data_IF_600089670508
#
_entry.id   IF_600089670508
#
_cell.length_a   1.000
_cell.length_b   1.000
_cell.length_c   1.000
_cell.angle_alpha   90.00
_cell.angle_beta   90.00
_cell.angle_gamma   90.00
#
_symmetry.space_group_name_H-M   'P 1'
#
loop_
_entity.id
_entity.type
_entity.pdbx_description
1 polymer ?
#
# COMPACT_ATOMS: atom_id res chain seq x y z
N UNK A 1 35.20 51.20 33.59
CA UNK A 1 34.13 50.49 32.79
C UNK A 1 34.11 49.45 32.69
N UNK A 2 33.07 48.62 32.90
CA UNK A 2 32.83 47.34 33.44
C UNK A 2 31.90 46.89 32.24
N UNK A 3 31.99 45.96 31.29
CA UNK A 3 30.83 45.63 30.57
C UNK A 3 30.09 44.78 30.81
N UNK A 4 28.75 44.28 30.86
CA UNK A 4 27.55 43.75 31.61
C UNK A 4 27.70 43.04 30.15
N UNK A 5 27.35 41.81 30.83
CA UNK A 5 27.47 40.51 29.69
C UNK A 5 25.34 40.55 29.86
N UNK A 6 25.15 40.73 28.91
CA UNK A 6 23.52 40.56 28.83
C UNK A 6 22.99 39.16 28.48
N UNK A 7 22.91 38.24 29.32
CA UNK A 7 22.04 37.25 29.29
C UNK A 7 21.42 37.07 27.64
N UNK A 8 22.21 35.97 27.17
CA UNK A 8 21.58 34.78 25.75
C UNK A 8 21.19 33.71 26.59
N UNK A 9 20.30 32.80 25.88
CA UNK A 9 19.54 31.65 26.84
C UNK A 9 19.38 31.74 28.06
N UNK A 10 17.56 31.31 27.85
CA UNK A 10 16.74 30.31 27.74
C UNK A 10 15.95 30.10 26.64
N UNK A 11 16.49 29.26 25.52
CA UNK A 11 15.42 28.97 24.75
C UNK A 11 15.81 27.33 23.92
N UNK A 12 16.45 26.59 25.17
CA UNK A 12 16.85 25.16 24.76
C UNK A 12 16.00 24.04 25.44
N UNK A 13 15.24 24.16 26.25
CA UNK A 13 14.18 23.11 26.96
C UNK A 13 13.39 22.85 26.83
N UNK A 14 12.21 23.47 25.90
CA UNK A 14 11.41 23.15 25.11
C UNK A 14 10.59 21.75 24.46
N UNK A 15 12.13 21.34 23.47
CA UNK A 15 12.29 20.04 22.72
C UNK A 15 11.83 18.81 23.25
N UNK A 16 12.53 18.90 24.28
CA UNK A 16 12.52 17.39 24.66
C UNK A 16 11.27 16.64 25.83
N UNK A 17 10.23 17.46 25.47
CA UNK A 17 9.05 16.86 25.81
C UNK A 17 7.92 16.18 24.55
N UNK A 18 8.11 15.92 23.65
CA UNK A 18 7.15 15.74 22.35
C UNK A 18 7.43 14.58 21.91
N UNK A 19 8.79 14.13 22.13
CA UNK A 19 9.27 12.69 21.72
C UNK A 19 8.97 11.50 22.47
N UNK A 20 8.28 11.46 23.87
CA UNK A 20 7.98 10.53 24.77
C UNK A 20 6.99 9.85 24.17
N UNK A 21 5.72 10.45 23.84
CA UNK A 21 4.49 10.42 23.41
C UNK A 21 4.59 9.31 22.16
N UNK A 22 5.07 9.19 20.95
CA UNK A 22 4.94 8.32 19.86
C UNK A 22 5.35 6.62 20.53
N UNK A 23 6.48 7.44 21.33
CA UNK A 23 7.61 5.84 21.68
C UNK A 23 6.15 4.84 22.70
N UNK A 24 5.76 5.73 23.56
CA UNK A 24 4.56 5.09 23.95
C UNK A 24 3.58 4.55 23.71
N UNK A 25 3.17 5.25 22.54
CA UNK A 25 2.36 4.51 21.69
C UNK A 25 2.61 3.73 21.06
N UNK A 26 3.54 3.52 20.29
CA UNK A 26 4.16 2.30 19.48
C UNK A 26 4.17 0.70 20.43
N UNK A 27 5.21 1.59 22.08
CA UNK A 27 4.88 0.15 22.88
C UNK A 27 3.43 -0.28 22.72
N UNK A 28 2.49 0.51 22.89
CA UNK A 28 1.33 0.23 23.45
C UNK A 28 0.50 -1.35 21.87
N UNK A 29 0.64 -0.01 20.68
CA UNK A 29 0.54 -0.82 19.13
C UNK A 29 1.03 -2.35 19.34
N UNK A 30 2.34 -2.84 19.44
CA UNK A 30 3.02 -3.70 19.57
C UNK A 30 2.33 -4.57 20.58
N UNK A 31 2.33 -4.03 21.78
CA UNK A 31 1.46 -5.19 22.84
C UNK A 31 0.08 -5.76 22.16
N UNK A 32 -0.79 -4.46 21.55
CA UNK A 32 -1.81 -4.76 20.87
C UNK A 32 -2.15 -6.16 19.73
N UNK A 33 -0.64 -5.65 18.97
CA UNK A 33 -0.68 -6.30 17.78
C UNK A 33 -0.32 -7.82 18.33
N UNK A 34 0.94 -8.29 19.02
CA UNK A 34 1.04 -9.23 19.91
C UNK A 34 -0.17 -10.10 20.80
N UNK A 35 -1.16 -9.32 21.45
CA UNK A 35 -2.56 -9.39 21.28
C UNK A 35 -3.52 -10.32 20.22
N UNK A 36 -3.35 -9.75 18.88
CA UNK A 36 -4.32 -9.79 18.02
C UNK A 36 -5.39 -8.71 18.49
N UNK A 37 -5.06 -7.86 19.06
CA UNK A 37 -5.99 -6.62 19.19
C UNK A 37 -5.89 -5.80 18.29
N UNK A 38 -6.70 -6.03 17.26
CA UNK A 38 -6.54 -5.38 15.43
C UNK A 38 -7.31 -4.36 15.76
N UNK A 39 -8.46 -4.47 16.52
CA UNK A 39 -9.33 -3.41 16.34
C UNK A 39 -9.06 -1.86 17.50
N UNK A 40 -8.29 -2.56 18.72
CA UNK A 40 -7.88 -1.19 19.86
C UNK A 40 -6.77 -0.41 18.52
N UNK A 41 -5.63 -1.12 17.96
CA UNK A 41 -4.65 0.04 16.48
C UNK A 41 -5.39 0.97 16.25
N UNK A 42 -6.65 0.11 14.97
CA UNK A 42 -7.12 0.71 13.82
C UNK A 42 -8.25 1.62 14.37
N UNK A 43 -8.80 1.89 15.92
CA UNK A 43 -9.15 2.64 16.58
C UNK A 43 -8.31 4.06 17.00
N UNK A 44 -7.45 3.66 17.18
CA UNK A 44 -6.39 4.94 17.80
C UNK A 44 -5.55 5.71 16.81
N UNK A 45 -6.07 7.19 17.04
CA UNK A 45 -5.16 8.15 16.03
C UNK A 45 -4.01 7.96 16.56
N UNK A 46 -2.98 8.67 15.28
CA UNK A 46 -1.25 8.12 15.15
C UNK A 46 -1.44 9.86 15.53
N UNK A 47 -0.65 9.54 16.46
CA UNK A 47 -0.08 11.11 17.14
C UNK A 47 1.90 11.09 17.28
N UNK A 48 1.97 10.86 16.02
CA UNK A 48 3.40 11.59 15.54
C UNK A 48 3.42 12.69 14.70
N UNK A 49 5.44 13.49 14.52
CA UNK A 49 5.48 13.51 13.58
C UNK A 49 5.92 13.10 12.77
N UNK A 50 6.44 13.97 11.25
CA UNK A 50 6.72 12.46 10.12
C UNK A 50 8.59 12.27 10.29
N UNK A 51 9.19 13.25 11.04
CA UNK A 51 10.25 13.16 11.59
C UNK A 51 10.82 12.43 12.85
N UNK A 52 9.70 11.75 13.30
CA UNK A 52 9.78 10.35 14.74
C UNK A 52 10.40 9.55 14.29
N UNK A 53 11.16 8.19 14.28
CA UNK A 53 11.32 7.33 14.19
C UNK A 53 10.30 6.23 14.69
N UNK A 54 9.91 6.39 15.40
CA UNK A 54 8.45 5.86 15.70
C UNK A 54 7.15 6.28 14.73
N UNK A 55 7.14 7.26 14.09
CA UNK A 55 5.90 7.32 13.25
C UNK A 55 5.81 6.58 12.24
N UNK A 56 6.62 6.02 11.28
CA UNK A 56 6.67 4.98 10.30
C UNK A 56 6.40 3.82 10.93
N UNK A 57 6.54 2.84 12.15
CA UNK A 57 6.13 2.01 12.65
C UNK A 57 4.79 1.97 13.12
N UNK A 58 4.64 3.31 13.53
CA UNK A 58 2.85 3.78 13.99
C UNK A 58 1.48 3.47 12.84
N UNK A 59 2.57 3.65 11.69
CA UNK A 59 1.19 4.02 10.55
C UNK A 59 1.52 2.00 9.91
N UNK A 60 2.81 1.74 9.56
CA UNK A 60 2.85 0.56 9.28
C UNK A 60 2.03 -0.02 10.26
N UNK A 61 2.10 -0.46 11.42
CA UNK A 61 1.23 -0.87 12.15
C UNK A 61 -0.35 -1.16 12.23
N UNK A 62 -1.09 0.34 11.96
CA UNK A 62 -2.08 0.71 11.88
C UNK A 62 -2.69 0.55 10.94
N UNK A 63 -2.12 0.16 9.56
CA UNK A 63 -2.51 0.17 8.72
C UNK A 63 -2.41 -1.60 7.92
N UNK A 64 -1.79 -2.13 8.79
CA UNK A 64 -2.06 -3.70 8.89
C UNK A 64 -2.76 -4.04 9.58
N UNK A 65 -3.39 -3.40 11.08
CA UNK A 65 -4.54 -3.72 11.62
C UNK A 65 -5.90 -3.31 10.54
N UNK A 66 -6.47 -2.26 10.16
CA UNK A 66 -7.20 -2.03 9.47
C UNK A 66 -7.35 -2.53 8.52
N UNK A 67 -6.01 -3.28 7.62
CA UNK A 67 -6.14 -4.25 6.43
C UNK A 67 -6.77 -5.60 6.76
N UNK A 68 -6.21 -6.33 8.18
CA UNK A 68 -6.57 -7.45 8.74
C UNK A 68 -8.46 -7.19 8.96
N UNK A 69 -8.63 -6.47 9.46
CA UNK A 69 -9.99 -5.81 10.02
C UNK A 69 -11.24 -5.62 8.62
N UNK A 70 -10.72 -5.23 7.62
CA UNK A 70 -11.48 -5.16 6.41
C UNK A 70 -11.22 -6.85 5.78
N UNK A 71 -10.28 -7.69 5.80
CA UNK A 71 -10.63 -8.55 5.63
C UNK A 71 -11.87 -9.58 6.29
N UNK A 72 -11.81 -9.23 7.53
CA UNK A 72 -12.69 -9.62 8.45
C UNK A 72 -14.21 -9.48 8.05
N UNK A 73 -14.54 -8.48 6.99
CA UNK A 73 -15.32 -8.40 6.34
C UNK A 73 -16.52 -7.05 7.44
N UNK A 74 -16.04 -6.40 8.48
CA UNK A 74 -15.97 -5.22 9.10
C UNK A 74 -15.97 -4.09 8.69
N UNK A 75 -17.18 -3.31 8.42
CA UNK A 75 -16.94 -2.05 7.67
C UNK A 75 -15.70 -1.91 6.38
N UNK A 76 -15.86 -2.79 5.65
CA UNK A 76 -14.72 -3.12 5.00
C UNK A 76 -14.11 -1.99 3.73
N UNK A 77 -15.10 -1.18 3.81
CA UNK A 77 -14.68 -0.25 2.73
C UNK A 77 -13.55 0.82 3.41
N UNK A 78 -14.50 1.58 4.48
CA UNK A 78 -13.77 2.23 5.80
C UNK A 78 -11.98 1.95 6.09
N UNK A 79 -12.41 0.24 6.19
CA UNK A 79 -10.88 -0.47 6.83
C UNK A 79 -9.99 -0.12 5.67
N UNK A 80 -10.59 -0.46 4.18
CA UNK A 80 -9.52 -0.79 3.17
C UNK A 80 -8.84 1.19 3.00
N UNK A 81 -9.79 2.08 3.30
CA UNK A 81 -9.43 3.39 3.04
C UNK A 81 -8.44 3.72 4.45
N UNK A 82 -8.40 3.70 5.57
CA UNK A 82 -7.87 3.21 6.71
C UNK A 82 -6.35 2.28 6.32
N UNK A 83 -6.30 1.04 5.75
CA UNK A 83 -5.26 0.47 5.36
C UNK A 83 -4.53 1.30 4.67
N UNK A 84 -4.95 1.56 2.98
CA UNK A 84 -4.76 2.60 1.99
C UNK A 84 -3.65 3.50 2.39
N UNK A 85 -4.44 4.67 3.74
CA UNK A 85 -3.52 5.65 3.92
C UNK A 85 -2.74 5.69 4.86
N UNK A 86 -2.66 4.82 5.38
CA UNK A 86 -1.86 4.57 7.09
C UNK A 86 -0.48 3.69 6.49
N UNK A 87 -0.40 2.80 5.43
CA UNK A 87 0.62 2.07 4.97
C UNK A 87 1.50 2.54 3.58
N UNK A 88 0.58 3.69 3.07
CA UNK A 88 1.38 4.85 1.85
C UNK A 88 2.04 5.27 3.17
N UNK A 89 1.79 6.34 4.04
CA UNK A 89 2.43 6.89 4.79
C UNK A 89 3.76 6.10 5.76
N UNK A 90 3.12 5.18 6.39
CA UNK A 90 4.33 4.45 6.95
C UNK A 90 5.42 3.70 5.66
N UNK A 91 5.11 3.53 4.45
CA UNK A 91 6.26 3.05 3.62
C UNK A 91 6.81 4.18 3.23
N UNK A 92 6.22 5.45 3.22
CA UNK A 92 6.91 6.47 2.95
C UNK A 92 8.09 7.17 3.49
N UNK A 93 7.68 6.94 5.03
CA UNK A 93 8.57 7.52 6.23
C UNK A 93 9.69 6.62 6.50
N UNK A 94 9.32 5.45 6.16
CA UNK A 94 10.57 4.72 6.13
C UNK A 94 11.67 4.47 5.12
N UNK A 95 12.62 4.90 5.85
CA UNK A 95 14.00 5.03 4.73
C UNK A 95 15.03 3.51 5.35
N UNK A 96 14.91 3.41 6.36
CA UNK A 96 15.55 1.91 6.81
C UNK A 96 14.83 0.81 6.92
N UNK A 97 14.33 0.16 5.69
CA UNK A 97 13.55 -0.82 6.16
C UNK A 97 14.02 -2.42 6.89
N UNK A 98 15.50 -2.47 6.87
CA UNK A 98 16.15 -3.54 7.39
C UNK A 98 15.80 -3.35 8.79
N UNK A 99 15.74 -2.32 9.69
CA UNK A 99 15.63 -1.61 10.73
C UNK A 99 14.02 -2.11 10.86
N UNK A 100 13.53 -1.86 10.55
CA UNK A 100 11.89 -2.17 10.57
C UNK A 100 11.47 -3.41 10.09
N UNK A 101 12.03 -4.10 9.14
CA UNK A 101 11.44 -4.99 9.23
C UNK A 101 11.70 -6.18 10.51
N UNK A 102 12.97 -5.76 11.59
CA UNK A 102 13.64 -6.41 12.51
C UNK A 102 12.04 -6.56 13.50
N UNK A 103 11.63 -5.08 13.15
CA UNK A 103 10.67 -4.81 14.83
C UNK A 103 8.97 -5.04 14.43
N UNK A 104 8.59 -4.31 13.02
CA UNK A 104 7.14 -4.70 12.96
C UNK A 104 6.31 -5.42 12.17
N UNK A 105 7.27 -6.11 11.15
CA UNK A 105 7.12 -6.99 10.36
C UNK A 105 7.62 -6.68 8.55
N UNK A 106 7.31 -7.69 8.11
CA UNK A 106 8.39 -7.49 6.68
C UNK A 106 7.34 -6.75 5.47
N UNK A 107 8.06 -6.00 4.96
CA UNK A 107 8.15 -4.86 3.65
C UNK A 107 7.13 -5.00 2.98
N UNK A 108 7.59 -6.38 2.12
CA UNK A 108 6.76 -7.64 1.76
C UNK A 108 5.30 -7.13 2.02
N UNK A 109 4.89 -7.82 2.73
CA UNK A 109 3.90 -7.53 3.66
C UNK A 109 2.91 -6.20 3.36
N UNK A 110 3.43 -5.50 3.65
CA UNK A 110 2.91 -4.16 3.78
C UNK A 110 3.01 -3.07 2.15
N UNK A 111 3.39 -3.31 1.25
CA UNK A 111 3.77 -3.06 0.39
C UNK A 111 2.35 -3.89 -0.89
N UNK A 112 1.97 -5.31 -0.08
CA UNK A 112 1.16 -6.02 -0.80
C UNK A 112 -0.20 -5.54 -0.18
N UNK A 113 -0.63 -5.47 1.32
CA UNK A 113 -1.53 -4.98 2.07
C UNK A 113 -1.81 -3.69 1.20
N UNK A 114 -0.70 -2.87 1.00
CA UNK A 114 -1.53 -1.62 0.18
C UNK A 114 -1.68 -1.26 -1.00
N UNK A 115 -1.64 -2.31 -1.82
CA UNK A 115 -2.07 -2.10 -2.94
C UNK A 115 -2.84 -3.44 -3.29
N UNK A 116 -3.42 -4.07 -2.66
CA UNK A 116 -4.24 -5.05 -2.22
C UNK A 116 -5.33 -4.03 -1.52
N UNK A 117 -5.46 -3.49 -0.97
CA UNK A 117 -6.64 -2.05 -0.46
C UNK A 117 -6.72 -1.33 -1.42
N UNK A 118 -5.97 -0.73 -2.21
CA UNK A 118 -6.29 0.08 -2.88
C UNK A 118 -7.00 -0.31 -4.17
N UNK A 119 -6.33 -1.84 -4.80
CA UNK A 119 -7.43 -2.71 -5.82
C UNK A 119 -8.58 -2.79 -5.32
N UNK A 120 -9.32 -3.37 -3.81
CA UNK A 120 -10.28 -3.20 -3.26
C UNK A 120 -11.41 -1.86 -3.44
N UNK A 121 -10.28 -1.20 -3.09
CA UNK A 121 -11.20 0.38 -3.32
C UNK A 121 -11.78 0.81 -4.43
N UNK A 122 -10.80 0.51 -5.50
CA UNK A 122 -11.24 0.69 -6.97
C UNK A 122 -12.61 0.00 -7.15
N UNK A 123 -13.04 -1.67 -7.05
CA UNK A 123 -13.46 -2.15 -7.05
C UNK A 123 -14.48 -1.81 -6.71
N UNK A 124 -15.12 -1.17 -4.98
CA UNK A 124 -15.69 -0.92 -4.86
C UNK A 124 -16.74 0.54 -5.46
N UNK A 125 -16.00 0.81 -6.04
CA UNK A 125 -16.39 2.35 -6.93
C UNK A 125 -17.58 2.15 -7.68
N UNK A 126 -18.83 2.81 -7.84
CA UNK A 126 -19.88 2.93 -8.70
C UNK A 126 -19.43 3.19 -10.03
N UNK A 127 -18.82 3.72 -10.20
CA UNK A 127 -18.04 4.51 -11.71
C UNK A 127 -16.47 4.79 -11.99
N UNK A 128 -16.29 4.39 -13.41
CA UNK A 128 -14.99 4.85 -14.03
C UNK A 128 -14.52 6.14 -13.32
N UNK A 129 -15.14 7.48 -13.09
CA UNK A 129 -14.77 8.53 -12.34
C UNK A 129 -14.17 8.26 -11.25
N UNK A 130 -14.89 7.82 -10.05
CA UNK A 130 -14.53 7.58 -9.02
C UNK A 130 -13.63 6.16 -8.99
N UNK A 131 -13.58 5.63 -9.44
CA UNK A 131 -12.49 4.07 -9.32
C UNK A 131 -11.20 4.85 -10.22
N UNK A 132 -10.91 5.64 -10.97
CA UNK A 132 -9.91 6.00 -11.38
C UNK A 132 -8.59 6.68 -10.63
N UNK A 133 -8.59 7.51 -9.66
CA UNK A 133 -7.72 7.90 -8.57
C UNK A 133 -7.33 6.79 -7.94
N UNK A 134 -7.59 5.61 -7.45
CA UNK A 134 -7.85 4.55 -6.72
C UNK A 134 -7.03 3.36 -7.82
N UNK A 135 -6.98 3.23 -9.19
CA UNK A 135 -6.24 2.94 -10.23
C UNK A 135 -4.63 3.76 -10.07
N UNK A 136 -4.93 4.89 -10.47
CA UNK A 136 -3.99 5.64 -10.54
C UNK A 136 -2.84 5.05 -8.99
N UNK A 137 -3.72 5.14 -8.00
CA UNK A 137 -2.94 5.45 -7.00
C UNK A 137 -2.30 3.78 -6.99
N UNK A 138 -2.60 2.67 -6.90
CA UNK A 138 -2.71 1.61 -7.34
C UNK A 138 -1.95 0.93 -8.53
N UNK A 139 -0.98 1.67 -9.47
CA UNK A 139 -0.47 1.66 -10.16
C UNK A 139 0.86 2.42 -10.07
N UNK A 140 1.25 3.13 -9.34
CA UNK A 140 2.04 3.63 -8.22
C UNK A 140 2.87 2.97 -7.13
N UNK A 141 1.63 2.42 -6.49
CA UNK A 141 2.04 1.28 -5.16
C UNK A 141 2.71 0.00 -5.93
N UNK A 142 2.13 -0.29 -7.52
CA UNK A 142 2.81 -1.70 -7.94
C UNK A 142 4.02 -0.99 -8.39
N UNK A 143 4.25 -0.04 -8.80
CA UNK A 143 5.89 0.07 -9.29
C UNK A 143 6.86 0.64 -8.31
N UNK A 144 6.43 0.72 -7.14
CA UNK A 144 7.20 1.03 -5.87
C UNK A 144 7.45 -0.09 -5.14
N UNK A 145 6.22 -0.97 -5.69
CA UNK A 145 6.37 -2.54 -4.97
C UNK A 145 7.43 -2.74 -6.02
N UNK A 146 7.71 -3.02 -6.77
CA UNK A 146 8.72 -3.50 -8.06
C UNK A 146 10.16 -2.88 -7.33
N UNK A 147 10.60 -2.15 -6.46
CA UNK A 147 11.43 -1.71 -5.98
C UNK A 147 12.15 -2.70 -4.98
N UNK A 148 10.81 -3.27 -3.98
CA UNK A 148 11.36 -4.56 -3.16
C UNK A 148 12.10 -5.73 -3.41
N UNK A 149 12.46 -6.32 -2.79
CA UNK A 149 12.89 -7.54 -2.62
C UNK A 149 12.33 -9.07 -3.60
N UNK A 150 13.02 -9.58 -4.17
CA UNK A 150 12.89 -10.42 -5.39
C UNK A 150 12.22 -11.10 -5.59
N UNK A 151 11.97 -11.85 -4.09
CA UNK A 151 10.71 -13.11 -3.99
C UNK A 151 9.46 -11.94 -4.08
N UNK A 152 9.08 -10.78 -4.18
CA UNK A 152 7.82 -10.45 -4.66
C UNK A 152 7.46 -9.82 -5.35
N UNK A 153 8.63 -9.91 -6.69
CA UNK A 153 8.44 -9.78 -8.24
C UNK A 153 6.84 -9.96 -8.71
N UNK A 154 6.20 -11.31 -8.31
CA UNK A 154 4.96 -12.10 -8.82
C UNK A 154 3.98 -11.14 -8.11
N UNK A 155 3.85 -10.67 -6.99
CA UNK A 155 2.96 -10.26 -6.43
C UNK A 155 2.66 -8.64 -7.14
N UNK A 156 4.28 -8.03 -7.41
CA UNK A 156 3.99 -6.58 -7.60
C UNK A 156 3.39 -6.89 -9.35
N UNK A 157 4.40 -7.38 -10.28
CA UNK A 157 3.78 -7.59 -11.00
C UNK A 157 2.36 -7.50 -11.58
N UNK A 158 1.66 -8.68 -10.71
CA UNK A 158 0.06 -9.16 -10.83
C UNK A 158 -0.47 -7.65 -9.99
N UNK A 159 -0.23 -7.02 -9.76
CA UNK A 159 -0.73 -5.29 -9.03
C UNK A 159 -0.47 -4.89 -10.03
N UNK A 160 0.72 -4.50 -11.01
CA UNK A 160 1.07 -3.69 -12.07
C UNK A 160 0.10 -3.94 -12.91
N UNK A 161 -0.34 -5.36 -13.81
CA UNK A 161 -0.61 -6.03 -14.96
C UNK A 161 -2.04 -5.31 -14.79
N UNK A 162 -2.52 -5.97 -13.70
CA UNK A 162 -4.16 -5.84 -12.59
C UNK A 162 -4.25 -3.90 -12.89
N UNK A 163 -3.45 -3.21 -12.76
CA UNK A 163 -3.87 -1.63 -12.80
C UNK A 163 -4.34 -1.32 -14.31
N UNK A 164 -3.11 -1.70 -14.88
CA UNK A 164 -2.93 -1.47 -16.69
C UNK A 164 -4.15 -2.11 -17.28
N UNK A 165 -4.90 -3.29 -17.00
CA UNK A 165 -5.94 -3.58 -17.31
C UNK A 165 -6.73 -3.11 -16.97
N UNK A 166 -7.24 -2.21 -16.06
CA UNK A 166 -8.41 -1.46 -15.78
C UNK A 166 -8.13 -0.09 -16.08
N UNK A 167 -7.15 0.29 -16.42
CA UNK A 167 -6.78 1.60 -17.38
C UNK A 167 -7.01 1.04 -19.13
N UNK A 168 -7.11 0.42 -19.34
CA UNK A 168 -7.51 -0.01 -20.42
C UNK A 168 -9.28 -0.19 -20.67
N UNK A 169 -9.43 -0.83 -19.73
CA UNK A 169 -11.41 -1.09 -19.50
C UNK A 169 -11.70 0.65 -19.58
N UNK A 170 -11.25 1.24 -18.18
CA UNK A 170 -11.87 2.65 -18.68
C UNK A 170 -12.13 3.44 -19.52
N UNK A 171 -11.62 2.90 -20.59
CA UNK A 171 -11.29 3.89 -21.94
C UNK A 171 -11.62 2.87 -23.31
N UNK A 172 -11.85 2.30 -22.69
CA UNK A 172 -12.45 1.09 -24.17
C UNK A 172 -12.83 1.92 -25.56
N UNK A 173 -11.99 1.70 -26.39
CA UNK A 173 -12.26 2.62 -27.79
C UNK A 173 -11.57 1.33 -28.59
N UNK A 174 -12.65 1.24 -29.70
CA UNK A 174 -12.60 0.09 -30.84
C UNK A 174 -10.99 -0.41 -30.64
N UNK A 175 -10.00 0.34 -31.47
CA UNK A 175 -8.56 -0.74 -32.40
C UNK A 175 -7.64 -0.14 -31.43
N UNK A 176 -7.53 1.03 -30.45
CA UNK A 176 -6.48 1.42 -29.64
C UNK A 176 -6.32 0.44 -28.34
N UNK A 177 -7.54 0.11 -28.06
CA UNK A 177 -7.20 -0.71 -26.65
C UNK A 177 -7.50 -2.26 -27.14
N UNK A 178 -7.71 -3.08 -28.55
CA UNK A 178 -7.47 -3.96 -28.72
C UNK A 178 -5.39 -4.06 -28.83
N UNK A 179 -5.08 -3.51 -29.26
CA UNK A 179 -3.28 -3.67 -29.12
C UNK A 179 -2.53 -3.36 -27.40
N UNK A 180 -3.21 -2.94 -26.75
CA UNK A 180 -2.73 -2.48 -25.47
C UNK A 180 -3.19 -3.95 -25.27
N UNK A 181 -4.61 -4.08 -24.68
CA UNK A 181 -4.70 -5.63 -24.34
C UNK A 181 -3.60 -6.64 -25.00
N UNK A 182 -3.34 -6.96 -26.14
CA UNK A 182 -2.78 -7.65 -26.87
C UNK A 182 -1.44 -7.89 -26.02
N UNK A 183 -0.78 -6.44 -26.66
CA UNK A 183 0.64 -6.27 -25.31
C UNK A 183 0.52 -6.82 -23.73
N UNK A 184 -0.83 -6.62 -23.23
CA UNK A 184 -0.63 -6.91 -21.98
C UNK A 184 -0.50 -7.95 -21.56
N UNK A 185 -1.84 -9.01 -22.40
CA UNK A 185 -1.68 -10.43 -22.66
C UNK A 185 -0.45 -11.23 -23.05
N UNK A 186 0.68 -10.59 -23.55
CA UNK A 186 2.00 -10.92 -23.98
C UNK A 186 2.53 -11.01 -22.68
N UNK A 187 2.90 -9.86 -21.64
CA UNK A 187 3.56 -9.45 -20.77
C UNK A 187 2.87 -10.26 -19.62
N UNK A 188 1.76 -10.68 -19.42
CA UNK A 188 0.92 -11.05 -18.42
C UNK A 188 1.20 -12.90 -18.61
N UNK A 189 1.33 -13.12 -19.87
CA UNK A 189 2.13 -14.56 -20.10
C UNK A 189 2.93 -14.83 -19.43
N UNK A 190 3.97 -13.97 -19.80
CA UNK A 190 5.41 -14.28 -19.23
C UNK A 190 5.24 -14.11 -17.86
N UNK A 191 4.79 -13.02 -17.44
CA UNK A 191 4.34 -12.82 -15.98
C UNK A 191 4.08 -14.15 -15.17
N UNK A 192 2.72 -14.71 -15.61
CA UNK A 192 2.08 -16.06 -15.41
C UNK A 192 2.83 -17.22 -15.03
N UNK A 193 4.09 -17.75 -16.24
CA UNK A 193 5.03 -18.35 -16.30
C UNK A 193 6.22 -18.34 -15.22
N UNK A 194 6.22 -16.81 -14.92
CA UNK A 194 7.70 -16.93 -13.71
C UNK A 194 6.84 -17.11 -12.22
N UNK A 195 5.54 -16.99 -12.41
CA UNK A 195 4.76 -16.98 -10.79
C UNK A 195 4.59 -18.11 -10.78
N UNK A 196 4.74 -19.14 -11.59
CA UNK A 196 3.63 -20.56 -11.40
C UNK A 196 3.87 -21.61 -10.42
N UNK A 197 4.94 -20.85 -9.25
CA UNK A 197 5.59 -21.56 -7.93
C UNK A 197 5.11 -20.94 -7.15
N UNK A 198 4.74 -19.34 -7.51
CA UNK A 198 4.72 -18.27 -6.38
C UNK A 198 2.98 -18.43 -6.05
N UNK A 199 3.06 -17.88 -4.67
CA UNK A 199 1.43 -17.75 -4.09
C UNK A 199 0.04 -17.29 -5.12
N UNK A 200 1.03 -16.48 -6.15
CA UNK A 200 0.44 -15.53 -7.16
C UNK A 200 -0.17 -16.21 -8.22
N UNK A 201 0.39 -17.51 -8.55
CA UNK A 201 -0.17 -18.02 -9.57
C UNK A 201 -1.35 -17.89 -10.37
N UNK A 202 -2.35 -18.47 -8.95
CA UNK A 202 -3.66 -18.56 -9.38
C UNK A 202 -3.94 -16.79 -10.06
N UNK A 203 -2.90 -15.73 -9.08
CA UNK A 203 -3.72 -14.64 -9.50
C UNK A 203 -3.44 -14.02 -11.00
N UNK A 204 -2.60 -14.33 -11.55
CA UNK A 204 -2.09 -14.15 -12.81
C UNK A 204 -2.80 -15.11 -13.96
N UNK A 205 -3.24 -16.71 -13.37
CA UNK A 205 -3.44 -17.26 -14.20
C UNK A 205 -5.61 -16.31 -14.15
N UNK A 206 -6.01 -16.16 -13.28
CA UNK A 206 -7.02 -15.13 -13.62
C UNK A 206 -7.39 -14.29 -14.39
N UNK A 207 -5.84 -12.89 -14.24
CA UNK A 207 -5.95 -12.04 -14.82
C UNK A 207 -5.63 -12.21 -16.34
N UNK A 208 -5.20 -13.38 -16.84
CA UNK A 208 -5.03 -13.75 -18.15
C UNK A 208 -6.15 -13.81 -18.31
N UNK A 209 -7.24 -14.79 -17.85
CA UNK A 209 -8.71 -14.79 -18.55
C UNK A 209 -9.69 -13.73 -18.68
N UNK A 210 -9.56 -13.11 -17.57
CA UNK A 210 -9.86 -11.26 -17.15
C UNK A 210 -9.47 -10.75 -18.63
N UNK A 211 -8.36 -10.76 -19.52
CA UNK A 211 -7.67 -10.31 -20.30
C UNK A 211 -8.15 -10.95 -21.74
N UNK A 212 -7.95 -11.92 -21.72
CA UNK A 212 -8.61 -12.76 -23.06
C UNK A 212 -10.62 -12.48 -22.91
N UNK A 213 -11.02 -12.38 -22.02
CA UNK A 213 -12.47 -12.12 -21.64
C UNK A 213 -13.01 -10.16 -22.57
N UNK A 214 -12.01 -9.73 -22.10
CA UNK A 214 -12.23 -8.03 -22.74
C UNK A 214 -11.98 -8.40 -24.04
N UNK A 215 -10.98 -8.82 -24.41
CA UNK A 215 -10.46 -8.78 -25.92
C UNK A 215 -11.88 -9.32 -26.69
N UNK A 216 -12.37 -10.53 -26.00
CA UNK A 216 -13.86 -11.15 -26.79
C UNK A 216 -14.78 -10.27 -26.76
N UNK A 217 -14.56 -9.74 -26.02
CA UNK A 217 -16.04 -8.69 -26.09
C UNK A 217 -15.89 -7.12 -26.95
N UNK A 218 -14.35 -6.95 -27.56
CA UNK A 218 -14.19 -6.13 -28.70
C UNK A 218 -14.26 -6.93 -29.94
N UNK A 219 -15.50 -5.99 -30.58
CA UNK A 219 -15.35 -6.24 -32.19
C UNK A 219 -13.97 -6.13 -33.02
N UNK A 220 -13.66 -6.75 -33.72
CA UNK A 220 -12.26 -7.18 -34.65
C UNK A 220 -11.07 -7.23 -33.96
N UNK A 221 -11.29 -7.52 -32.60
CA UNK A 221 -9.82 -7.92 -31.67
C UNK A 221 -9.45 -9.43 -31.94
N UNK A 222 -8.66 -10.32 -32.07
CA UNK A 222 -8.59 -11.69 -32.03
C UNK A 222 -7.88 -12.06 -30.59
#
# INVERSE_FOLDING_TARGET
MKPNFKIVMPLLIMVLLVSGCATRQLKNFKEAAAANNWQEIAAAEVDCKADDEACNQLHLLKGDACYRLAKQNTDSVKNYQCAAEHLEQGIHLTADWAAAEAVVGKRAQYFENWCESLRLLRSEQTSTAAATPYNQKLHACAREFLQAPGDLIPAATFFLHNAELAAIRFQINDTGSCQELKQLQQNESQAAAQAAQSRYADHHRRLLNDIAGIKASIPGCP
#
